data_IF_217744198138
#
_entry.id   IF_217744198138
#
_cell.length_a   1.000
_cell.length_b   1.000
_cell.length_c   1.000
_cell.angle_alpha   90.00
_cell.angle_beta   90.00
_cell.angle_gamma   90.00
#
_symmetry.space_group_name_H-M   'P 1'
#
loop_
_entity.id
_entity.type
_entity.pdbx_description
1 polymer ?
#
# COMPACT_ATOMS: atom_id res chain seq x y z
N UNK A 1 -45.81 -13.12 -26.23
CA UNK A 1 -45.48 -13.36 -24.71
C UNK A 1 -43.67 -13.39 -24.59
N UNK A 2 -42.88 -14.07 -25.73
CA UNK A 2 -41.83 -14.28 -25.82
C UNK A 2 -40.84 -13.33 -25.69
N UNK A 3 -41.31 -11.91 -26.63
CA UNK A 3 -39.87 -10.67 -25.95
C UNK A 3 -39.99 -9.91 -24.87
N UNK A 4 -41.30 -10.30 -23.62
CA UNK A 4 -40.93 -9.21 -22.57
C UNK A 4 -40.65 -10.41 -21.43
N UNK A 5 -40.33 -12.22 -21.98
CA UNK A 5 -39.71 -12.55 -20.91
C UNK A 5 -37.51 -12.30 -20.87
N UNK A 6 -37.62 -11.87 -22.14
CA UNK A 6 -36.57 -11.99 -22.76
C UNK A 6 -35.97 -10.09 -21.98
N UNK A 7 -36.76 -9.71 -21.75
CA UNK A 7 -36.01 -8.05 -21.16
C UNK A 7 -36.50 -8.07 -19.59
N UNK A 8 -36.78 -8.95 -18.91
CA UNK A 8 -36.95 -9.37 -17.73
C UNK A 8 -35.79 -10.00 -17.30
N UNK A 9 -35.37 -10.79 -17.99
CA UNK A 9 -33.85 -11.50 -17.77
C UNK A 9 -32.83 -10.61 -18.01
N UNK A 10 -33.00 -9.37 -18.86
CA UNK A 10 -31.58 -8.71 -19.08
C UNK A 10 -32.02 -7.78 -17.90
N UNK A 11 -33.07 -7.35 -17.29
CA UNK A 11 -32.98 -6.78 -16.30
C UNK A 11 -32.44 -7.03 -14.82
N UNK A 12 -32.38 -8.63 -14.60
CA UNK A 12 -32.26 -9.28 -13.79
C UNK A 12 -30.59 -9.50 -13.45
N UNK A 13 -30.48 -9.56 -14.58
CA UNK A 13 -28.28 -10.07 -14.71
C UNK A 13 -27.85 -8.71 -14.61
N UNK A 14 -28.59 -7.23 -14.69
CA UNK A 14 -27.74 -6.35 -14.22
C UNK A 14 -27.50 -5.86 -13.05
N UNK A 15 -28.50 -6.84 -12.06
CA UNK A 15 -28.32 -6.34 -10.58
C UNK A 15 -27.22 -7.67 -10.00
N UNK A 16 -26.21 -8.43 -10.26
CA UNK A 16 -25.33 -9.12 -10.04
C UNK A 16 -24.46 -8.65 -10.33
N UNK A 17 -24.00 -7.48 -10.89
CA UNK A 17 -22.48 -6.93 -11.12
C UNK A 17 -22.07 -6.01 -10.41
N UNK A 18 -22.71 -5.68 -8.93
CA UNK A 18 -22.26 -4.78 -7.95
C UNK A 18 -21.28 -5.23 -7.50
N UNK A 19 -20.56 -5.99 -7.24
CA UNK A 19 -19.27 -5.92 -6.35
C UNK A 19 -18.73 -4.85 -6.16
N UNK A 20 -19.38 -4.01 -5.40
CA UNK A 20 -18.79 -3.14 -4.64
C UNK A 20 -17.64 -3.83 -3.53
N UNK A 21 -16.52 -3.41 -3.88
CA UNK A 21 -15.22 -3.24 -3.08
C UNK A 21 -15.39 -2.65 -2.09
N UNK A 22 -16.25 -2.83 -1.10
CA UNK A 22 -16.60 -2.57 0.45
C UNK A 22 -15.54 -1.94 1.20
N UNK A 23 -14.69 -0.70 0.71
CA UNK A 23 -13.59 -0.21 1.70
C UNK A 23 -14.73 0.50 2.58
N UNK A 24 -14.61 -0.28 4.16
CA UNK A 24 -15.40 0.76 5.04
C UNK A 24 -15.68 2.24 4.81
N UNK A 25 -16.42 2.52 4.55
CA UNK A 25 -17.23 3.71 4.44
C UNK A 25 -16.68 4.65 5.39
N UNK A 26 -15.26 5.70 5.62
CA UNK A 26 -15.08 6.68 6.86
C UNK A 26 -15.98 7.75 6.89
N UNK A 27 -17.34 7.35 7.21
CA UNK A 27 -18.66 8.07 7.08
C UNK A 27 -18.00 9.13 9.10
N UNK A 28 -17.49 10.12 8.25
CA UNK A 28 -17.54 11.43 9.67
C UNK A 28 -16.25 12.63 9.26
N UNK A 29 -15.66 13.38 10.28
CA UNK A 29 -14.94 14.28 10.00
C UNK A 29 -13.28 13.70 10.21
N UNK A 30 -12.87 14.29 9.32
CA UNK A 30 -11.13 13.19 10.02
C UNK A 30 -10.45 14.30 9.96
N UNK A 31 -9.20 13.99 10.26
CA UNK A 31 -7.79 14.65 10.53
C UNK A 31 -6.75 13.82 10.05
N UNK A 32 -6.19 14.43 9.07
CA UNK A 32 -5.03 13.62 8.63
C UNK A 32 -3.58 14.41 9.47
N UNK A 33 -3.16 13.67 10.39
CA UNK A 33 -1.43 13.77 11.03
C UNK A 33 -0.15 13.24 10.03
N UNK A 34 -0.03 14.16 9.79
CA UNK A 34 1.13 13.64 8.56
C UNK A 34 2.66 13.11 9.33
N UNK A 35 3.53 12.36 9.02
CA UNK A 35 4.65 11.83 9.74
C UNK A 35 5.47 11.49 8.16
N UNK A 36 6.56 12.91 8.37
CA UNK A 36 7.44 12.54 7.21
C UNK A 36 8.54 11.95 7.92
N UNK A 37 9.16 10.79 7.12
CA UNK A 37 10.46 10.23 7.91
C UNK A 37 11.76 9.67 6.20
N UNK A 38 12.51 9.47 6.78
CA UNK A 38 13.88 9.08 6.00
C UNK A 38 13.50 7.59 5.82
N UNK A 39 13.77 7.10 4.96
CA UNK A 39 13.84 5.77 4.37
C UNK A 39 15.33 4.63 4.94
N UNK A 40 15.83 4.32 5.79
CA UNK A 40 16.99 3.68 6.47
C UNK A 40 17.01 2.31 6.22
N UNK A 41 16.07 2.11 6.42
CA UNK A 41 15.65 -0.10 6.72
C UNK A 41 14.81 -0.37 5.50
N UNK A 42 14.77 -1.27 4.89
CA UNK A 42 13.13 -1.74 4.08
C UNK A 42 13.19 -3.63 5.45
N UNK A 43 11.56 -3.52 5.46
CA UNK A 43 11.22 -5.13 5.28
C UNK A 43 10.71 -5.65 4.30
N UNK A 44 10.69 -6.91 4.32
CA UNK A 44 10.27 -8.04 3.42
C UNK A 44 9.43 -9.15 4.14
N UNK A 45 7.88 -9.19 3.39
CA UNK A 45 7.38 -10.40 3.79
C UNK A 45 6.94 -10.70 2.78
N UNK A 46 6.27 -12.39 2.86
CA UNK A 46 5.22 -12.67 2.38
C UNK A 46 3.96 -12.78 2.82
N UNK A 47 2.88 -13.05 2.03
CA UNK A 47 1.94 -12.55 2.86
C UNK A 47 0.71 -13.32 1.76
N UNK A 48 -0.05 -14.32 1.95
CA UNK A 48 -1.58 -14.36 1.61
C UNK A 48 -2.25 -13.31 0.93
N UNK A 49 -3.21 -12.93 -0.42
CA UNK A 49 -3.74 -11.77 -0.60
C UNK A 49 -4.81 -12.37 -0.13
N UNK A 50 -5.44 -13.54 0.02
CA UNK A 50 -6.81 -13.74 0.57
C UNK A 50 -6.67 -13.72 2.28
N UNK A 51 -5.65 -13.68 2.71
CA UNK A 51 -5.97 -13.86 4.39
C UNK A 51 -5.01 -12.43 4.84
N UNK A 52 -5.40 -11.74 4.22
CA UNK A 52 -5.22 -9.87 4.87
C UNK A 52 -5.32 -9.92 6.24
N UNK A 53 -4.74 -9.90 6.92
CA UNK A 53 -4.80 -9.89 8.68
C UNK A 53 -5.12 -8.63 8.99
N UNK A 54 -6.14 -8.13 9.98
CA UNK A 54 -6.55 -7.00 10.30
C UNK A 54 -5.70 -6.67 11.16
N UNK A 55 -4.80 -7.68 11.57
CA UNK A 55 -4.00 -7.14 12.92
C UNK A 55 -2.67 -7.73 12.13
N UNK A 56 -1.64 -6.46 11.65
CA UNK A 56 -0.21 -7.40 11.40
C UNK A 56 0.33 -7.64 12.14
N UNK A 57 0.60 -7.27 13.70
CA UNK A 57 1.33 -7.79 14.54
C UNK A 57 0.50 -8.96 15.06
N UNK A 58 0.24 -9.86 14.93
CA UNK A 58 -0.03 -11.24 15.21
C UNK A 58 -0.17 -11.89 14.09
N UNK A 59 0.68 -11.52 13.12
CA UNK A 59 0.91 -12.89 11.64
C UNK A 59 2.11 -13.38 12.18
N UNK A 60 1.61 -14.76 11.94
CA UNK A 60 2.30 -15.76 11.78
C UNK A 60 2.48 -16.23 10.55
N UNK A 61 4.01 -15.99 9.86
CA UNK A 61 3.85 -16.29 8.26
C UNK A 61 3.77 -17.96 8.33
N UNK A 62 2.96 -17.95 7.19
CA UNK A 62 2.56 -19.79 6.90
C UNK A 62 3.86 -20.09 5.57
N UNK A 63 3.76 -21.22 6.56
CA UNK A 63 4.84 -21.81 5.36
C UNK A 63 4.86 -22.46 4.50
N UNK A 64 3.82 -22.04 3.70
CA UNK A 64 3.36 -22.28 2.33
C UNK A 64 2.65 -21.53 1.47
N UNK A 65 2.43 -21.37 0.54
CA UNK A 65 1.10 -20.25 -0.26
C UNK A 65 1.41 -20.79 -1.64
N UNK A 66 0.51 -20.89 -2.38
CA UNK A 66 0.11 -21.02 -3.82
C UNK A 66 0.68 -19.58 -4.39
N UNK A 67 1.68 -19.95 -5.01
CA UNK A 67 2.23 -18.75 -6.32
C UNK A 67 1.58 -17.68 -6.62
N UNK A 68 0.41 -18.04 -6.95
CA UNK A 68 -0.51 -16.80 -7.40
C UNK A 68 -1.30 -16.60 -6.00
N UNK A 69 -0.91 -16.91 -4.82
CA UNK A 69 -1.89 -15.87 -3.85
C UNK A 69 -0.39 -15.50 -2.63
N UNK A 70 0.90 -15.25 -3.50
CA UNK A 70 1.66 -14.95 -2.90
C UNK A 70 1.72 -13.58 -2.79
N UNK A 71 1.50 -12.60 -2.32
CA UNK A 71 2.04 -11.03 -2.42
C UNK A 71 3.28 -10.70 -1.38
N UNK A 72 4.51 -10.13 -1.85
CA UNK A 72 5.67 -9.91 -1.48
C UNK A 72 5.23 -8.08 -1.24
N UNK A 73 5.13 -8.01 0.33
CA UNK A 73 5.30 -6.71 0.58
C UNK A 73 6.86 -6.29 1.14
N UNK A 74 6.88 -4.98 0.91
CA UNK A 74 8.18 -4.13 0.96
C UNK A 74 7.89 -2.97 1.87
N UNK A 75 8.15 -2.79 2.69
CA UNK A 75 8.17 -1.98 4.23
C UNK A 75 8.89 -0.95 3.99
N UNK A 76 9.15 -0.06 3.98
CA UNK A 76 10.13 1.10 4.13
C UNK A 76 10.08 1.58 5.95
N UNK A 77 11.17 2.28 6.08
CA UNK A 77 11.64 2.61 7.95
C UNK A 77 12.42 3.30 8.17
N UNK A 78 12.72 3.89 9.64
CA UNK A 78 14.20 4.25 9.66
C UNK A 78 14.92 3.41 11.01
N UNK A 79 14.25 2.20 11.30
CA UNK A 79 15.35 1.23 11.72
C UNK A 79 14.98 -0.18 11.38
N UNK A 80 15.19 -1.29 11.99
CA UNK A 80 15.18 -2.58 11.98
C UNK A 80 14.06 -3.12 12.40
N UNK A 81 13.10 -2.72 12.85
CA UNK A 81 11.69 -2.77 13.48
C UNK A 81 10.96 -2.03 12.83
N UNK A 82 11.40 -1.48 11.01
CA UNK A 82 9.94 -1.44 10.05
C UNK A 82 8.91 -1.94 10.32
N UNK A 83 8.31 -1.71 11.34
CA UNK A 83 6.85 -2.16 11.68
C UNK A 83 5.73 -1.53 10.30
N UNK A 84 5.18 -2.92 9.84
CA UNK A 84 4.13 -2.55 8.61
C UNK A 84 3.12 -1.23 9.65
N UNK A 85 3.01 -0.38 8.48
CA UNK A 85 2.76 1.05 8.89
C UNK A 85 0.71 0.48 9.37
N UNK A 86 0.32 0.85 10.14
CA UNK A 86 -1.12 0.44 10.61
C UNK A 86 -1.79 1.61 9.89
N UNK A 87 -2.25 1.73 8.69
CA UNK A 87 -2.80 2.90 8.17
C UNK A 87 -4.67 3.19 8.91
N UNK A 88 -5.10 2.14 9.54
CA UNK A 88 -6.38 2.06 9.97
C UNK A 88 -6.53 2.17 11.47
N UNK A 89 -5.07 2.94 12.06
CA UNK A 89 -5.69 3.50 13.84
C UNK A 89 -5.94 3.89 13.91
N UNK A 90 -7.60 4.06 14.37
CA UNK A 90 -8.37 5.02 14.58
C UNK A 90 -7.94 5.07 16.36
N UNK A 91 -6.89 6.66 16.45
CA UNK A 91 -6.59 7.25 17.89
C UNK A 91 -7.33 8.21 18.24
N UNK A 92 -8.11 7.89 19.73
CA UNK A 92 -8.29 8.99 20.63
C UNK A 92 -7.38 10.21 20.87
N UNK A 93 -7.89 11.51 20.55
CA UNK A 93 -6.30 12.97 20.77
C UNK A 93 -5.67 12.73 22.43
N UNK A 94 -5.96 12.26 22.85
CA UNK A 94 -5.46 12.23 24.52
C UNK A 94 -4.23 10.91 24.54
N UNK A 95 -4.24 10.01 22.88
CA UNK A 95 -3.30 9.02 22.85
C UNK A 95 -2.19 9.28 22.26
N UNK A 96 -2.36 10.56 20.99
CA UNK A 96 -1.82 10.98 20.34
C UNK A 96 -0.11 11.44 20.59
N UNK A 97 -0.20 12.30 21.52
CA UNK A 97 0.82 12.91 22.11
C UNK A 97 2.26 12.01 23.22
N UNK A 98 1.84 10.89 23.63
CA UNK A 98 2.26 9.78 24.28
C UNK A 98 3.18 8.98 23.03
N UNK A 99 2.12 8.26 21.76
CA UNK A 99 2.54 7.81 20.54
C UNK A 99 3.95 7.97 19.99
N UNK A 100 3.71 9.69 19.70
CA UNK A 100 4.53 10.52 18.89
C UNK A 100 5.89 10.39 20.17
N UNK A 101 5.73 10.70 21.36
CA UNK A 101 6.96 10.66 22.47
C UNK A 101 7.66 9.77 22.11
N UNK A 102 7.20 8.15 22.19
CA UNK A 102 7.40 7.08 21.99
C UNK A 102 7.51 6.49 20.99
N UNK A 103 7.68 6.99 19.61
CA UNK A 103 8.17 6.81 18.61
C UNK A 103 9.31 7.76 18.68
N UNK A 104 10.03 7.08 18.87
CA UNK A 104 11.94 7.65 18.91
C UNK A 104 12.40 7.56 17.74
N UNK A 105 11.38 7.64 16.64
CA UNK A 105 12.02 8.09 15.54
C UNK A 105 12.14 9.33 14.79
N UNK A 106 13.18 9.96 14.04
CA UNK A 106 13.73 11.20 13.79
C UNK A 106 12.60 11.97 12.98
N UNK A 107 11.59 12.53 13.01
CA UNK A 107 10.81 13.35 11.99
C UNK A 107 12.07 14.02 11.23
N UNK A 108 10.96 13.86 9.90
CA UNK A 108 11.95 14.66 8.72
C UNK A 108 11.15 16.28 9.14
N UNK A 109 12.02 17.25 8.23
CA UNK A 109 11.27 18.47 8.03
C UNK A 109 9.83 17.87 7.41
N UNK A 110 8.81 18.88 7.62
CA UNK A 110 7.79 18.98 7.00
C UNK A 110 7.77 19.50 6.02
N UNK A 111 6.92 19.11 4.88
CA UNK A 111 6.45 19.80 3.51
C UNK A 111 4.90 20.28 3.52
N UNK A 112 4.40 21.59 3.91
CA UNK A 112 3.05 21.83 4.42
C UNK A 112 2.33 21.72 2.91
N UNK A 113 3.02 22.17 2.06
CA UNK A 113 2.41 21.96 0.10
C UNK A 113 2.19 20.57 0.31
N UNK A 114 2.92 20.06 0.31
CA UNK A 114 2.91 18.29 -0.01
C UNK A 114 2.11 17.59 0.69
N UNK A 115 1.65 17.89 1.98
CA UNK A 115 0.70 17.62 2.85
C UNK A 115 -0.64 18.23 2.18
N UNK A 116 -0.67 19.04 2.07
CA UNK A 116 -1.78 19.90 1.45
C UNK A 116 -2.77 19.00 0.37
N UNK A 117 -1.60 18.27 -0.42
CA UNK A 117 -1.62 17.73 -1.61
C UNK A 117 -2.36 16.42 -1.33
N UNK A 118 -1.61 15.76 -0.81
CA UNK A 118 -2.19 14.67 -0.28
C UNK A 118 -3.48 14.55 0.63
N UNK A 119 -3.84 15.31 1.27
CA UNK A 119 -5.13 15.42 2.00
C UNK A 119 -6.07 16.00 1.32
N UNK A 120 -5.94 16.50 0.24
CA UNK A 120 -6.68 16.82 -0.90
C UNK A 120 -7.43 15.71 -1.84
N UNK A 121 -6.12 14.95 -2.05
CA UNK A 121 -6.01 13.68 -2.82
C UNK A 121 -7.05 12.64 -2.07
N UNK A 122 -6.77 12.83 -1.32
CA UNK A 122 -7.10 11.37 -0.04
C UNK A 122 -8.99 11.95 0.06
N UNK A 123 -9.30 13.35 0.34
CA UNK A 123 -10.91 13.71 0.87
C UNK A 123 -11.58 13.49 -0.67
N UNK A 124 -10.79 13.45 -1.67
CA UNK A 124 -11.58 12.95 -3.08
C UNK A 124 -12.03 11.70 -3.07
N UNK A 125 -11.49 10.54 -2.32
CA UNK A 125 -11.90 9.05 -2.16
C UNK A 125 -12.95 9.51 -0.89
N UNK A 126 -13.33 10.27 -0.05
CA UNK A 126 -14.61 10.68 1.10
C UNK A 126 -15.33 11.03 0.70
N UNK A 127 -15.41 12.23 -0.17
CA UNK A 127 -16.34 13.03 -1.10
C UNK A 127 -17.84 12.85 -1.51
N UNK A 128 -17.88 11.42 -2.03
CA UNK A 128 -19.16 10.67 -2.14
C UNK A 128 -20.30 11.01 -0.60
N UNK A 129 -19.25 10.65 0.59
CA UNK A 129 -20.18 11.22 1.99
C UNK A 129 -20.64 11.93 2.79
N UNK A 130 -20.49 13.63 1.99
CA UNK A 130 -20.30 14.61 2.43
C UNK A 130 -22.04 14.74 2.27
N UNK A 131 -22.73 14.63 0.75
CA UNK A 131 -23.49 15.10 0.23
C UNK A 131 -24.92 14.54 0.97
N UNK A 132 -24.44 13.88 1.89
CA UNK A 132 -25.51 13.10 2.29
C UNK A 132 -26.08 13.28 4.16
N UNK A 133 -25.62 14.25 4.34
CA UNK A 133 -25.81 14.93 6.03
C UNK A 133 -25.33 16.31 6.02
N UNK A 134 -26.45 16.96 5.21
CA UNK A 134 -26.72 18.70 4.94
C UNK A 134 -28.36 18.97 5.51
N UNK A 135 -29.13 17.79 6.17
CA UNK A 135 -30.22 17.62 6.95
C UNK A 135 -29.95 16.83 8.46
N UNK A 136 -29.53 16.89 9.10
CA UNK A 136 -29.88 16.94 10.30
C UNK A 136 -28.88 17.77 10.98
N UNK A 137 -30.61 18.44 12.14
CA UNK A 137 -30.36 19.80 13.23
C UNK A 137 -29.30 19.48 13.92
N UNK A 138 -28.75 20.40 13.93
CA UNK A 138 -27.36 21.30 15.49
C UNK A 138 -27.90 21.11 16.35
N UNK A 139 -27.92 19.76 16.85
CA UNK A 139 -28.54 19.48 18.36
C UNK A 139 -28.15 18.25 18.70
N UNK A 140 -26.67 18.50 19.67
CA UNK A 140 -25.98 17.39 20.67
C UNK A 140 -25.26 16.44 20.13
N UNK A 141 -24.68 16.63 18.94
CA UNK A 141 -24.12 15.06 18.59
C UNK A 141 -22.27 15.76 18.65
N UNK A 142 -21.96 15.08 19.86
CA UNK A 142 -20.16 15.49 19.58
C UNK A 142 -19.43 14.17 18.58
N UNK A 143 -19.85 15.36 17.68
CA UNK A 143 -19.03 15.02 16.20
C UNK A 143 -17.36 14.31 16.29
N UNK A 144 -17.69 12.77 16.69
CA UNK A 144 -16.32 12.16 16.57
C UNK A 144 -15.10 12.31 15.54
N UNK A 145 -14.32 13.09 15.32
CA UNK A 145 -13.49 13.49 14.78
C UNK A 145 -12.53 11.99 14.47
N UNK A 146 -12.60 11.50 13.38
CA UNK A 146 -11.57 10.03 13.22
C UNK A 146 -10.37 10.65 13.35
N UNK A 147 -8.89 10.38 13.65
CA UNK A 147 -7.33 10.74 13.55
C UNK A 147 -7.14 9.92 13.20
N UNK A 148 -6.74 10.25 11.94
CA UNK A 148 -5.58 9.36 10.73
C UNK A 148 -4.55 9.45 10.98
N UNK A 149 -3.35 8.94 11.14
CA UNK A 149 -1.86 8.84 10.82
C UNK A 149 -1.82 8.87 9.19
N UNK A 150 -0.50 9.36 8.96
CA UNK A 150 -0.61 9.11 6.84
C UNK A 150 1.30 9.68 7.59
N UNK A 151 1.55 8.51 7.14
CA UNK A 151 3.28 8.51 6.94
C UNK A 151 3.73 8.92 5.57
N UNK A 152 4.60 9.57 5.13
CA UNK A 152 5.41 9.44 3.95
C UNK A 152 6.82 9.43 4.07
N UNK A 153 7.55 9.31 3.22
CA UNK A 153 8.95 9.44 2.77
C UNK A 153 9.16 10.48 2.45
N UNK A 154 10.43 10.96 2.86
CA UNK A 154 10.99 12.17 1.67
C UNK A 154 12.40 11.33 1.22
N UNK A 155 12.61 10.71 1.09
CA UNK A 155 13.78 9.59 0.60
C UNK A 155 13.85 8.96 -0.60
N UNK A 156 13.83 9.85 -1.57
CA UNK A 156 14.03 9.54 -3.23
C UNK A 156 14.49 7.96 -3.25
N UNK A 157 13.78 6.95 -4.35
CA UNK A 157 14.17 6.48 -4.95
C UNK A 157 15.07 6.08 -6.31
N UNK A 158 16.33 5.54 -6.20
CA UNK A 158 16.82 5.50 -7.33
C UNK A 158 17.05 4.08 -8.39
N UNK A 159 16.55 3.17 -7.21
CA UNK A 159 16.26 1.85 -8.47
C UNK A 159 15.74 0.82 -7.44
N UNK A 160 15.06 -0.04 -7.63
CA UNK A 160 14.40 -1.34 -7.06
C UNK A 160 14.78 -2.21 -7.72
N UNK A 161 14.60 -3.73 -7.20
CA UNK A 161 14.96 -5.10 -7.36
C UNK A 161 14.58 -6.13 -6.59
N UNK A 162 13.92 -7.03 -7.31
CA UNK A 162 13.39 -8.19 -6.55
C UNK A 162 14.41 -9.37 -7.60
N UNK A 163 15.24 -9.74 -6.32
CA UNK A 163 16.19 -11.28 -7.21
C UNK A 163 15.65 -12.09 -6.40
N UNK A 164 16.09 -13.38 -6.59
CA UNK A 164 15.90 -14.80 -6.23
C UNK A 164 16.73 -15.15 -5.78
N UNK A 165 17.35 -16.44 -4.15
CA UNK A 165 18.43 -16.88 -5.00
C UNK A 165 18.68 -18.05 -4.87
N UNK A 166 17.87 -18.19 -5.98
CA UNK A 166 17.89 -19.90 -6.59
C UNK A 166 17.01 -19.60 -7.84
N UNK A 167 17.23 -20.38 -8.92
CA UNK A 167 16.65 -20.07 -10.13
C UNK A 167 15.24 -20.19 -10.51
N UNK A 168 14.75 -18.94 -10.96
CA UNK A 168 12.98 -18.42 -10.92
C UNK A 168 12.77 -18.33 -12.11
N UNK A 169 11.47 -18.82 -12.89
CA UNK A 169 11.25 -18.28 -14.13
C UNK A 169 12.27 -18.55 -14.98
N UNK A 170 12.82 -19.92 -15.47
CA UNK A 170 14.15 -20.04 -16.35
C UNK A 170 15.52 -18.86 -16.15
N UNK A 171 15.05 -18.26 -15.00
CA UNK A 171 16.11 -17.33 -14.94
C UNK A 171 17.47 -17.26 -13.64
N UNK A 172 18.78 -17.80 -14.10
CA UNK A 172 19.81 -17.51 -13.00
C UNK A 172 19.75 -17.22 -11.39
N UNK A 173 19.82 -17.69 -10.89
CA UNK A 173 20.37 -17.06 -8.76
C UNK A 173 20.36 -15.51 -9.23
N UNK A 174 20.14 -14.38 -8.24
CA UNK A 174 20.27 -13.26 -8.48
C UNK A 174 19.88 -12.27 -9.75
N UNK A 175 19.47 -12.72 -10.24
CA UNK A 175 18.73 -12.18 -11.77
C UNK A 175 17.69 -10.91 -11.72
N UNK A 176 17.47 -10.43 -11.73
CA UNK A 176 16.78 -9.20 -11.51
C UNK A 176 15.25 -10.20 -12.23
N UNK A 177 14.14 -10.09 -11.50
CA UNK A 177 12.65 -10.77 -11.69
C UNK A 177 11.45 -9.53 -11.94
N UNK A 178 12.20 -8.19 -11.67
CA UNK A 178 11.12 -6.97 -11.91
C UNK A 178 10.13 -7.15 -13.03
N UNK A 179 10.54 -7.91 -13.98
CA UNK A 179 9.69 -8.34 -15.03
C UNK A 179 8.49 -9.45 -14.74
N UNK A 180 8.69 -10.15 -13.36
CA UNK A 180 7.79 -11.38 -13.15
C UNK A 180 6.78 -10.88 -11.97
N UNK A 181 6.92 -9.38 -11.49
CA UNK A 181 6.23 -8.68 -10.55
C UNK A 181 5.27 -7.60 -11.04
N UNK A 182 4.22 -7.65 -10.47
CA UNK A 182 3.33 -6.51 -10.91
C UNK A 182 3.26 -5.62 -9.34
N UNK A 183 2.58 -4.22 -9.63
CA UNK A 183 2.88 -3.12 -8.33
C UNK A 183 0.97 -4.15 -7.71
N UNK A 184 0.29 -4.96 -7.14
CA UNK A 184 -0.72 -4.93 -6.48
C UNK A 184 -1.13 -3.47 -5.50
N UNK A 185 -0.84 -2.88 -5.06
CA UNK A 185 -1.10 -2.16 -3.68
C UNK A 185 0.09 -0.59 -3.28
N UNK A 186 0.14 0.20 -3.59
CA UNK A 186 0.79 1.15 -2.60
C UNK A 186 -0.28 1.92 -1.66
N UNK A 187 0.38 1.67 -0.08
CA UNK A 187 0.26 1.79 0.87
C UNK A 187 0.75 3.20 1.49
N UNK A 188 0.11 4.08 1.38
CA UNK A 188 -1.37 4.98 0.85
C UNK A 188 -0.80 4.92 -0.63
N UNK A 189 -2.04 4.76 -1.24
CA UNK A 189 -2.34 5.21 -2.61
C UNK A 189 -2.04 6.32 -3.03
N UNK A 190 -0.82 6.55 -2.98
CA UNK A 190 -0.32 7.75 -3.57
C UNK A 190 1.42 7.97 -3.89
N UNK A 191 1.71 8.54 -4.71
CA UNK A 191 3.01 8.42 -4.80
C UNK A 191 3.61 10.02 -5.56
N UNK A 192 4.56 10.12 -4.51
CA UNK A 192 5.17 11.61 -4.41
C UNK A 192 6.93 11.35 -5.04
N UNK A 193 6.98 12.25 -5.99
CA UNK A 193 7.76 12.55 -6.68
C UNK A 193 9.30 13.19 -6.04
N UNK A 194 10.63 12.46 -5.61
CA UNK A 194 11.53 12.81 -4.67
C UNK A 194 12.07 14.59 -5.67
N UNK A 195 11.99 14.51 -6.86
CA UNK A 195 12.33 15.19 -7.79
C UNK A 195 11.66 16.76 -7.47
N UNK A 196 10.32 16.82 -7.36
CA UNK A 196 9.00 18.04 -7.55
C UNK A 196 8.87 18.11 -6.39
N UNK A 197 8.82 17.59 -5.50
CA UNK A 197 8.64 17.11 -4.09
C UNK A 197 7.01 17.38 -4.05
N UNK A 198 6.31 16.60 -4.72
CA UNK A 198 5.00 16.76 -4.74
C UNK A 198 4.13 15.53 -4.93
N UNK A 199 2.89 15.61 -5.03
CA UNK A 199 2.27 14.07 -5.55
C UNK A 199 2.45 14.29 -6.98
N UNK A 200 2.63 12.90 -7.55
CA UNK A 200 2.17 12.58 -8.75
C UNK A 200 1.42 11.56 -9.10
N UNK A 201 1.33 11.08 -8.67
CA UNK A 201 -0.10 9.65 -8.23
C UNK A 201 -1.08 9.31 -7.13
N UNK A 202 -2.14 9.13 -7.30
CA UNK A 202 -2.67 9.47 -6.10
C UNK A 202 -4.18 9.05 -6.49
N UNK A 203 -4.84 9.06 -4.80
CA UNK A 203 -6.75 8.55 -5.94
C UNK A 203 -7.23 9.34 -6.57
N UNK A 204 -7.18 10.24 -7.06
CA UNK A 204 -7.93 10.68 -8.59
C UNK A 204 -6.76 10.23 -9.78
N UNK A 205 -5.74 9.85 -9.99
CA UNK A 205 -5.04 8.96 -11.28
C UNK A 205 -6.46 8.00 -11.81
N UNK A 206 -6.09 8.30 -13.37
CA UNK A 206 -6.78 7.89 -14.25
C UNK A 206 -6.03 5.85 -14.16
N UNK A 207 -5.03 6.02 -14.75
CA UNK A 207 -4.10 5.27 -14.94
C UNK A 207 -3.41 4.75 -13.93
N UNK A 208 -3.30 3.63 -13.77
CA UNK A 208 -2.66 2.63 -12.01
C UNK A 208 -1.03 2.94 -13.23
N UNK A 209 -0.16 2.49 -11.99
CA UNK A 209 0.65 2.24 -12.27
C UNK A 209 1.21 0.75 -11.40
N UNK A 210 1.41 0.15 -12.69
CA UNK A 210 1.11 -1.77 -12.15
C UNK A 210 3.30 -2.50 -12.47
N UNK A 211 3.64 -1.32 -13.10
CA UNK A 211 5.27 -2.29 -12.98
C UNK A 211 6.19 -1.49 -12.54
N UNK A 212 7.41 -1.74 -11.82
CA UNK A 212 8.41 -1.34 -11.04
C UNK A 212 9.05 0.12 -11.99
N UNK A 213 9.19 -0.44 -13.43
CA UNK A 213 9.59 0.19 -14.02
C UNK A 213 8.74 1.82 -14.51
N UNK A 214 7.22 1.41 -14.70
CA UNK A 214 6.45 2.64 -14.44
C UNK A 214 6.58 3.91 -13.25
N UNK A 215 6.75 3.07 -12.41
CA UNK A 215 6.74 3.72 -10.55
C UNK A 215 8.21 4.39 -10.83
N UNK A 216 9.32 3.59 -11.02
CA UNK A 216 10.49 4.30 -11.14
C UNK A 216 10.68 5.83 -12.20
N UNK A 217 9.39 5.34 -13.18
CA UNK A 217 9.87 6.77 -14.35
C UNK A 217 9.09 7.85 -13.50
N UNK A 218 8.71 7.72 -11.88
CA UNK A 218 8.21 8.93 -11.69
C UNK A 218 9.28 9.27 -10.97
N UNK A 219 10.27 9.19 -10.57
CA UNK A 219 11.34 9.56 -9.83
C UNK A 219 10.63 9.57 -8.13
N UNK A 220 9.93 8.34 -7.39
CA UNK A 220 9.60 8.12 -6.97
C UNK A 220 10.33 8.45 -5.20
N UNK A 221 9.53 9.12 -4.03
CA UNK A 221 10.23 8.66 -2.81
C UNK A 221 9.88 7.25 -2.34
N UNK A 222 10.48 6.67 -1.26
CA UNK A 222 9.94 5.55 -1.04
C UNK A 222 8.67 5.49 -0.54
N UNK A 223 7.61 4.63 -0.75
CA UNK A 223 6.63 4.27 0.06
C UNK A 223 6.77 3.77 1.27
N UNK A 224 5.66 4.09 2.46
CA UNK A 224 5.97 3.35 3.69
C UNK A 224 6.23 1.97 3.02
N UNK A 225 4.90 1.61 2.63
CA UNK A 225 4.82 -0.15 2.03
C UNK A 225 4.24 0.46 0.48
N UNK A 226 5.07 -0.81 -0.30
CA UNK A 226 4.32 -1.36 -1.34
C UNK A 226 4.35 -3.15 -1.88
N UNK A 227 3.25 -3.15 -2.54
CA UNK A 227 2.64 -4.55 -2.37
C UNK A 227 2.80 -5.33 -3.58
N UNK A 228 3.74 -6.27 -4.35
CA UNK A 228 4.15 -6.75 -5.28
C UNK A 228 3.53 -8.38 -5.38
N UNK A 229 3.33 -8.74 -6.63
CA UNK A 229 2.12 -9.91 -6.67
C UNK A 229 3.07 -10.59 -8.20
N UNK A 230 3.51 -11.48 -8.42
CA UNK A 230 3.77 -12.83 -8.92
C UNK A 230 2.78 -12.50 -10.13
N UNK A 231 3.62 -12.16 -11.55
CA UNK A 231 2.88 -11.99 -12.85
C UNK A 231 1.96 -13.21 -13.56
N UNK A 232 3.01 -14.30 -12.97
CA UNK A 232 2.88 -15.88 -13.38
C UNK A 232 3.46 -16.98 -12.03
N UNK A 233 2.74 -18.05 -12.07
CA UNK A 233 3.11 -19.02 -11.88
C UNK A 233 5.07 -19.55 -12.51
N UNK A 234 5.76 -19.18 -11.20
CA UNK A 234 7.08 -20.30 -11.57
C UNK A 234 7.11 -21.71 -12.36
N UNK A 235 7.51 -22.11 -13.20
CA UNK A 235 7.69 -23.47 -13.82
C UNK A 235 8.34 -24.29 -12.86
N UNK A 236 9.33 -23.54 -11.85
CA UNK A 236 10.19 -24.08 -10.70
C UNK A 236 9.18 -24.70 -9.44
N UNK A 237 7.88 -23.95 -9.54
CA UNK A 237 7.39 -24.76 -8.21
C UNK A 237 6.33 -26.27 -8.41
N UNK A 238 6.18 -26.81 -7.66
CA UNK A 238 6.66 -26.47 -6.10
C UNK A 238 8.27 -26.11 -5.34
N UNK A 239 8.45 -25.31 -5.21
CA UNK A 239 10.08 -24.73 -4.50
C UNK A 239 9.74 -23.81 -3.35
N UNK A 240 10.63 -24.08 -2.69
CA UNK A 240 11.26 -23.03 -1.58
C UNK A 240 12.17 -22.24 -1.94
N UNK A 241 11.65 -20.96 -2.31
CA UNK A 241 11.99 -19.49 -2.78
C UNK A 241 12.48 -18.57 -1.55
N UNK A 242 13.46 -18.33 -1.96
CA UNK A 242 14.08 -16.81 -0.90
C UNK A 242 14.37 -15.87 -1.88
N UNK A 243 13.29 -14.79 -1.79
CA UNK A 243 13.22 -13.73 -1.99
C UNK A 243 14.12 -12.41 -1.77
N UNK A 244 15.09 -11.76 -2.39
CA UNK A 244 15.73 -10.28 -1.75
C UNK A 244 15.28 -9.24 -2.63
N UNK A 245 14.62 -8.23 -1.68
CA UNK A 245 14.45 -6.87 -2.15
C UNK A 245 15.55 -5.94 -1.85
N UNK A 246 15.54 -5.15 -3.05
CA UNK A 246 16.78 -4.22 -2.86
C UNK A 246 16.63 -3.18 -3.44
N UNK A 247 16.78 -2.01 -2.72
CA UNK A 247 16.09 -0.46 -2.91
C UNK A 247 17.47 -0.02 -2.80
N UNK A 248 18.15 0.84 -4.09
CA UNK A 248 18.85 2.11 -3.89
C UNK A 248 18.57 3.22 -3.51
N UNK A 249 18.61 4.42 -2.94
CA UNK A 249 18.22 5.63 -2.43
C UNK A 249 18.86 6.20 -3.40
N UNK A 250 18.32 7.83 -3.67
CA UNK A 250 18.59 8.93 -4.31
C UNK A 250 20.40 9.12 -3.47
N UNK A 251 20.22 9.16 -2.23
CA UNK A 251 21.43 9.73 -1.72
C UNK A 251 22.63 8.08 -1.51
N UNK A 252 22.44 7.48 -2.59
CA UNK A 252 23.28 6.17 -2.70
C UNK A 252 23.09 5.06 -1.51
N UNK A 253 22.63 5.69 -0.50
CA UNK A 253 22.37 4.06 -0.25
C UNK A 253 21.58 2.45 -0.72
N UNK A 254 22.27 1.33 -0.01
CA UNK A 254 21.78 0.28 -0.71
C UNK A 254 20.84 -0.57 0.20
N UNK A 255 19.68 -0.67 0.42
CA UNK A 255 19.07 -1.26 1.42
C UNK A 255 19.08 -2.77 0.85
N UNK A 256 18.96 -4.02 1.85
CA UNK A 256 18.28 -4.81 1.12
C UNK A 256 17.78 -5.86 2.66
N UNK A 257 16.48 -6.39 1.81
CA UNK A 257 15.97 -7.55 2.94
C UNK A 257 15.69 -8.83 2.49
N UNK A 258 15.65 -9.70 3.29
CA UNK A 258 15.54 -11.51 2.63
C UNK A 258 14.08 -11.70 3.09
N UNK A 259 13.04 -12.25 2.12
CA UNK A 259 12.07 -13.46 2.66
C UNK A 259 11.74 -14.58 2.34
N UNK A 260 11.34 -15.85 2.80
CA UNK A 260 11.61 -17.15 2.34
C UNK A 260 10.14 -17.62 2.40
N UNK A 261 9.83 -18.18 1.36
CA UNK A 261 8.21 -18.90 1.24
C UNK A 261 8.29 -20.41 0.59
N UNK A 262 8.37 -21.45 1.12
CA UNK A 262 7.55 -22.63 0.16
C UNK A 262 6.16 -22.25 -0.63
N UNK A 263 6.68 -22.12 -2.47
CA UNK A 263 5.26 -21.62 -3.05
C UNK A 263 4.87 -23.09 -3.96
N UNK A 264 3.74 -23.39 -4.04
CA UNK A 264 3.18 -24.38 -4.51
C UNK A 264 2.13 -23.92 -6.03
N UNK A 265 1.98 -24.75 -6.67
CA UNK A 265 0.93 -24.56 -7.53
C UNK A 265 -0.07 -24.01 -7.52
#
# INVERSE_FOLDING_TARGET
MMKYLFLLLLCTLSIFFSCQNDTPDIKGNYVLFFYPRHCECITTKILSHKERPQNWFTYHPQQELQAQDADLWVVTGTDSLARIPSFKMSYSPAYYPNIMQKASFPLAERNHKLEQQLDNDYRTKTSYSTRSQQHTRASDMMVSTNLISWEYRVTGVKDFNIVATTPLFGQAAGTSLNRHFIISEFLPKQIISYRTQSLVWGYRSKKNVETIAQWLALKPMAPPAIVFRLNATPPEVPAHVKFVSILETTDGKVLRDTTEMYLRR
#
